data_IF_586375164745
#
_entry.id   IF_586375164745
#
_cell.length_a   1.000
_cell.length_b   1.000
_cell.length_c   1.000
_cell.angle_alpha   90.00
_cell.angle_beta   90.00
_cell.angle_gamma   90.00
#
_symmetry.space_group_name_H-M   'P 1'
#
loop_
_entity.id
_entity.type
_entity.pdbx_description
1 polymer ?
#
# COMPACT_ATOMS: atom_id res chain seq x y z
N UNK A 1 -8.15 -11.53 1.49
CA UNK A 1 -7.58 -10.35 2.95
C UNK A 1 -7.33 -8.78 2.71
N UNK A 2 -6.23 -9.54 1.54
CA UNK A 2 -4.80 -8.46 0.70
C UNK A 2 -5.54 -7.13 0.50
N UNK A 3 -6.56 -7.64 -0.55
CA UNK A 3 -6.47 -6.64 -1.49
C UNK A 3 -7.81 -5.48 -0.93
N UNK A 4 -8.59 -6.25 0.12
CA UNK A 4 -9.88 -5.51 1.07
C UNK A 4 -8.81 -4.61 1.94
N UNK A 5 -7.52 -4.85 2.75
CA UNK A 5 -7.21 -4.23 3.33
C UNK A 5 -6.49 -2.99 2.73
N UNK A 6 -5.53 -3.46 1.76
CA UNK A 6 -5.68 -1.56 0.60
C UNK A 6 -6.54 -1.02 0.88
N UNK A 7 -7.54 -1.37 0.19
CA UNK A 7 -8.59 -0.89 -0.46
C UNK A 7 -9.30 0.15 0.74
N UNK A 8 -9.34 -0.50 1.75
CA UNK A 8 -10.10 0.14 3.27
C UNK A 8 -9.23 1.19 3.55
N UNK A 9 -8.08 0.80 3.33
CA UNK A 9 -6.59 1.85 3.71
C UNK A 9 -6.74 3.20 3.10
N UNK A 10 -6.84 3.10 1.77
CA UNK A 10 -6.98 3.89 0.73
C UNK A 10 -8.14 4.76 1.09
N UNK A 11 -9.12 4.53 0.80
CA UNK A 11 -10.37 4.79 1.46
C UNK A 11 -10.50 5.88 2.57
N UNK A 12 -9.76 5.26 3.47
CA UNK A 12 -9.43 5.93 5.00
C UNK A 12 -8.71 7.40 4.70
N UNK A 13 -7.67 7.06 4.22
CA UNK A 13 -6.52 7.77 3.70
C UNK A 13 -7.05 9.31 3.36
N UNK A 14 -8.17 8.65 2.39
CA UNK A 14 -8.82 9.74 1.63
C UNK A 14 -9.74 10.77 2.18
N UNK A 15 -10.12 10.10 3.19
CA UNK A 15 -11.23 11.02 3.94
C UNK A 15 -10.76 11.31 5.27
N UNK A 16 -9.02 11.40 5.62
CA UNK A 16 -8.57 11.64 5.72
C UNK A 16 -7.56 12.87 5.10
N UNK A 17 -7.76 13.25 4.49
CA UNK A 17 -7.09 14.26 3.68
C UNK A 17 -8.45 15.08 3.06
N UNK A 18 -9.63 14.61 2.60
CA UNK A 18 -10.75 15.47 2.01
C UNK A 18 -11.46 15.98 3.17
N UNK A 19 -11.31 15.27 4.08
CA UNK A 19 -12.63 15.54 5.54
C UNK A 19 -12.06 16.91 6.49
N UNK A 20 -12.41 17.19 7.31
CA UNK A 20 -12.66 18.25 8.21
C UNK A 20 -10.89 18.27 9.00
N UNK A 21 -10.21 19.29 9.32
CA UNK A 21 -8.92 19.59 9.88
C UNK A 21 -8.77 19.09 11.29
N UNK A 22 -10.07 19.02 11.54
CA UNK A 22 -10.13 18.53 13.35
C UNK A 22 -9.23 17.36 13.79
N UNK A 23 -8.28 17.78 14.87
CA UNK A 23 -7.54 16.74 14.93
C UNK A 23 -8.16 14.81 15.36
N UNK A 24 -8.97 14.88 16.18
CA UNK A 24 -10.16 13.51 16.41
C UNK A 24 -10.58 13.01 15.11
N UNK A 25 -11.10 13.61 14.34
CA UNK A 25 -11.02 13.18 12.58
C UNK A 25 -9.57 12.58 12.00
N UNK A 26 -8.98 13.13 11.76
CA UNK A 26 -7.73 12.95 11.40
C UNK A 26 -6.94 11.66 11.84
N UNK A 27 -7.06 11.64 13.19
CA UNK A 27 -6.70 10.61 14.45
C UNK A 27 -6.97 9.38 14.13
N UNK A 28 -8.44 9.00 14.01
CA UNK A 28 -9.26 8.30 13.86
C UNK A 28 -9.58 7.91 12.46
N UNK A 29 -9.30 7.89 11.62
CA UNK A 29 -9.16 7.92 10.29
C UNK A 29 -7.77 7.17 9.98
N UNK A 30 -6.96 7.84 10.37
CA UNK A 30 -5.31 7.65 10.18
C UNK A 30 -5.15 6.12 11.08
N UNK A 31 -5.57 6.07 12.03
CA UNK A 31 -5.45 4.75 12.60
C UNK A 31 -6.39 3.55 12.36
N UNK A 32 -7.53 3.87 11.69
CA UNK A 32 -8.23 3.20 11.01
C UNK A 32 -7.45 2.37 9.88
N UNK A 33 -6.86 3.35 8.98
CA UNK A 33 -5.69 3.45 7.74
C UNK A 33 -4.91 2.14 7.97
N UNK A 34 -3.75 2.94 9.08
CA UNK A 34 -2.45 1.99 9.51
C UNK A 34 -3.60 0.47 9.54
N UNK A 35 -4.51 0.77 10.85
CA UNK A 35 -4.58 -0.99 11.33
C UNK A 35 -4.99 -1.85 9.89
N UNK A 36 -5.70 -1.31 9.28
CA UNK A 36 -6.24 -1.68 7.93
C UNK A 36 -4.90 -2.64 6.73
N UNK A 37 -3.96 -1.64 6.85
CA UNK A 37 -2.74 -2.00 6.32
C UNK A 37 -2.01 -2.84 6.83
N UNK A 38 -1.95 -3.26 8.32
CA UNK A 38 -1.15 -4.24 9.04
C UNK A 38 -1.89 -5.56 8.68
N UNK A 39 -2.94 -5.80 8.27
CA UNK A 39 -3.54 -7.30 8.26
C UNK A 39 -3.04 -7.40 6.72
N UNK A 40 -3.00 -6.63 5.56
CA UNK A 40 -2.53 -6.92 4.19
C UNK A 40 -0.94 -7.45 3.88
N UNK A 41 0.01 -6.79 4.75
CA UNK A 41 1.48 -7.14 5.23
C UNK A 41 1.45 -8.65 5.74
N UNK A 42 1.05 -8.83 6.93
CA UNK A 42 0.96 -10.03 7.18
C UNK A 42 0.82 -11.01 6.31
N UNK A 43 -0.51 -10.92 6.18
CA UNK A 43 -0.84 -11.61 5.01
C UNK A 43 -0.03 -11.90 3.84
N UNK A 44 0.50 -10.85 2.97
CA UNK A 44 1.38 -11.17 2.35
C UNK A 44 2.57 -11.95 2.56
N UNK A 45 3.22 -12.15 3.34
CA UNK A 45 4.22 -12.85 4.01
C UNK A 45 4.10 -13.98 4.20
N UNK A 46 2.72 -14.59 4.59
CA UNK A 46 2.34 -15.47 4.05
C UNK A 46 2.28 -16.34 2.70
N UNK A 47 1.77 -15.57 2.09
CA UNK A 47 1.11 -15.94 0.51
C UNK A 47 2.54 -16.11 -0.01
N UNK A 48 3.37 -15.27 0.12
CA UNK A 48 5.15 -15.66 -0.36
C UNK A 48 5.46 -16.68 -0.21
N UNK A 49 5.59 -17.40 1.00
CA UNK A 49 6.04 -18.92 1.72
C UNK A 49 5.35 -19.41 0.76
N UNK A 50 4.38 -19.56 0.26
CA UNK A 50 3.44 -20.72 -0.52
C UNK A 50 3.90 -20.65 -1.74
N UNK A 51 4.32 -19.61 -2.35
CA UNK A 51 4.64 -19.06 -3.95
C UNK A 51 5.72 -19.70 -4.19
N UNK A 52 6.86 -19.76 -3.65
CA UNK A 52 8.41 -20.20 -3.65
C UNK A 52 8.74 -21.25 -2.99
N UNK A 53 9.31 -22.33 -3.94
CA UNK A 53 9.54 -23.72 -3.55
C UNK A 53 10.91 -23.52 -2.94
N UNK A 54 10.83 -24.25 -1.83
CA UNK A 54 12.48 -24.34 -0.77
C UNK A 54 13.72 -23.77 -1.26
N UNK A 55 13.95 -24.20 -2.20
CA UNK A 55 15.07 -23.84 -2.97
C UNK A 55 15.52 -22.26 -3.11
N UNK A 56 14.10 -21.79 -3.41
CA UNK A 56 14.57 -20.17 -3.75
C UNK A 56 13.69 -19.30 -2.59
N UNK A 57 12.77 -19.72 -1.92
CA UNK A 57 12.43 -19.15 -1.10
C UNK A 57 12.62 -18.03 -0.10
N UNK A 58 14.20 -18.25 0.13
CA UNK A 58 14.96 -17.04 0.91
C UNK A 58 15.19 -16.03 -0.09
N UNK A 59 15.96 -16.27 -1.47
CA UNK A 59 16.02 -15.54 -2.07
C UNK A 59 14.33 -14.90 -2.69
N UNK A 60 13.25 -15.05 -3.04
CA UNK A 60 12.06 -14.79 -2.83
C UNK A 60 11.58 -13.57 -2.06
N UNK A 61 12.16 -14.16 -0.56
CA UNK A 61 11.60 -13.11 0.33
C UNK A 61 12.47 -11.77 0.30
N UNK A 62 13.88 -12.46 0.14
CA UNK A 62 15.04 -10.74 0.20
C UNK A 62 14.29 -9.89 -0.75
N UNK A 63 14.19 -10.31 -2.15
CA UNK A 63 13.84 -9.74 -2.88
C UNK A 63 12.45 -8.82 -2.74
N UNK A 64 11.60 -9.54 -2.60
CA UNK A 64 10.83 -9.14 -2.02
C UNK A 64 10.57 -7.52 -0.51
N UNK A 65 11.48 -7.81 0.22
CA UNK A 65 12.00 -6.54 1.30
C UNK A 65 12.83 -5.77 0.49
N UNK A 66 13.76 -5.65 -0.73
CA UNK A 66 14.56 -4.85 -1.29
C UNK A 66 13.35 -4.07 -2.13
N UNK A 67 12.58 -4.48 -2.52
CA UNK A 67 11.59 -3.14 -3.01
C UNK A 67 10.89 -2.23 -2.39
N UNK A 68 10.69 -2.48 -0.81
CA UNK A 68 10.77 -1.16 -0.15
C UNK A 68 11.51 0.19 -0.24
N UNK A 69 12.82 -0.09 -0.68
CA UNK A 69 13.49 1.02 -0.86
C UNK A 69 13.00 1.61 -1.90
N UNK A 70 13.47 1.49 -3.27
CA UNK A 70 12.36 1.68 -4.54
C UNK A 70 11.12 2.45 -4.61
N UNK A 71 9.98 1.68 -3.50
CA UNK A 71 9.17 1.91 -3.60
C UNK A 71 9.13 3.51 -2.63
N UNK A 72 9.47 3.23 -1.63
CA UNK A 72 10.06 5.04 -0.95
C UNK A 72 10.93 6.16 -1.63
N UNK A 73 11.28 5.76 -3.03
CA UNK A 73 11.86 6.92 -3.67
C UNK A 73 10.74 7.25 -4.57
N UNK A 74 10.19 6.06 -5.03
CA UNK A 74 9.30 6.30 -6.46
C UNK A 74 7.79 6.97 -5.76
N UNK A 75 7.89 6.98 -4.21
CA UNK A 75 6.56 7.89 -3.17
C UNK A 75 6.71 9.15 -2.85
N UNK A 76 8.02 9.39 -2.76
CA UNK A 76 8.80 10.30 -2.37
C UNK A 76 9.42 11.42 -3.37
N UNK A 77 9.72 10.78 -4.50
CA UNK A 77 10.29 11.85 -5.59
C UNK A 77 8.53 12.45 -6.29
N UNK A 78 7.71 11.86 -6.62
CA UNK A 78 6.35 12.48 -7.29
C UNK A 78 5.60 13.54 -5.95
N UNK A 79 5.66 13.36 -5.02
CA UNK A 79 5.33 13.76 -3.89
C UNK A 79 6.09 15.26 -3.39
N UNK A 80 7.48 15.25 -3.60
CA UNK A 80 7.99 16.81 -3.74
C UNK A 80 8.38 17.28 -4.93
N UNK A 81 8.11 16.54 -6.04
CA UNK A 81 7.80 17.16 -7.54
C UNK A 81 6.36 18.01 -7.36
N UNK A 82 6.14 17.46 -7.15
CA UNK A 82 3.84 18.45 -7.11
C UNK A 82 4.18 19.09 -6.08
N UNK A 83 4.48 19.32 -4.88
CA UNK A 83 4.63 20.51 -4.35
C UNK A 83 5.42 21.33 -4.62
N UNK A 84 6.63 20.92 -5.17
CA UNK A 84 7.66 21.76 -5.75
C UNK A 84 7.28 22.79 -6.91
N UNK A 85 5.93 22.20 -7.66
CA UNK A 85 5.28 22.73 -8.58
C UNK A 85 4.18 23.79 -7.94
N UNK A 86 4.16 23.99 -6.34
CA UNK A 86 2.81 24.89 -6.29
C UNK A 86 1.68 23.85 -5.69
N UNK A 87 1.71 22.91 -6.20
CA UNK A 87 0.05 21.68 -5.77
C UNK A 87 0.26 21.82 -4.70
N UNK A 88 -1.33 22.23 -3.70
CA UNK A 88 -1.15 21.94 -2.15
C UNK A 88 -0.78 20.71 -1.82
N UNK A 89 -0.86 20.20 -0.77
CA UNK A 89 -0.02 18.96 0.05
C UNK A 89 -1.10 18.16 -0.07
N UNK A 90 -2.64 18.91 0.33
CA UNK A 90 -3.80 17.52 0.23
C UNK A 90 -3.91 17.20 -1.23
N UNK A 91 -3.78 17.44 -2.01
CA UNK A 91 -4.26 16.90 -3.33
C UNK A 91 -3.15 15.96 -3.95
N UNK A 92 -1.55 16.49 -3.66
CA UNK A 92 -0.53 16.11 -3.83
C UNK A 92 -0.37 14.69 -3.09
N UNK A 93 -0.30 14.40 -1.66
CA UNK A 93 -0.58 13.14 -0.61
C UNK A 93 -1.84 12.15 -1.52
N UNK A 94 -2.66 13.04 -1.92
CA UNK A 94 -4.09 12.47 -2.09
C UNK A 94 -3.58 11.50 -3.70
N UNK A 95 -2.52 11.42 -4.13
CA UNK A 95 -2.56 11.48 -5.99
C UNK A 95 -1.45 10.40 -5.36
N UNK A 96 -0.48 10.81 -4.67
CA UNK A 96 1.03 9.81 -4.51
C UNK A 96 0.15 8.79 -3.09
N UNK A 97 0.14 8.92 -2.53
CA UNK A 97 0.09 8.31 -1.36
C UNK A 97 -1.46 7.19 -1.59
N UNK A 98 -2.54 7.80 -1.30
CA UNK A 98 -3.82 7.58 -1.32
C UNK A 98 -3.95 6.66 -2.79
N UNK A 99 -3.95 7.10 -3.63
CA UNK A 99 -3.93 6.54 -5.18
C UNK A 99 -3.19 5.59 -5.22
N UNK A 100 -1.87 5.32 -5.24
CA UNK A 100 -0.54 4.69 -5.04
C UNK A 100 -1.37 2.99 -4.24
N UNK A 101 -1.74 3.44 -2.82
CA UNK A 101 -2.60 2.38 -1.91
C UNK A 101 -3.58 1.58 -2.47
N UNK A 102 -4.47 2.62 -3.37
CA UNK A 102 -6.12 1.85 -4.28
C UNK A 102 -5.19 0.67 -5.02
N UNK A 103 -4.58 1.33 -6.04
CA UNK A 103 -3.90 0.82 -7.10
C UNK A 103 -3.12 -0.64 -6.87
N UNK A 104 -2.25 -0.22 -5.49
CA UNK A 104 -1.85 -1.70 -4.65
C UNK A 104 -2.67 -2.58 -4.19
N UNK A 105 -4.49 -2.28 -3.48
CA UNK A 105 -5.27 -3.56 -3.45
C UNK A 105 -5.95 -3.72 -4.87
N UNK A 106 -6.33 -2.65 -6.21
CA UNK A 106 -6.52 -3.43 -7.10
C UNK A 106 -5.91 -4.09 -7.90
N UNK A 107 -4.55 -4.05 -8.10
CA UNK A 107 -3.34 -5.26 -8.30
C UNK A 107 -3.89 -6.42 -8.02
N UNK A 108 -3.68 -6.31 -6.69
CA UNK A 108 -3.96 -7.81 -5.67
C UNK A 108 -5.31 -8.26 -6.42
N UNK A 109 -6.14 -7.86 -6.81
CA UNK A 109 -7.77 -8.55 -7.41
C UNK A 109 -7.15 -9.10 -8.52
N UNK A 110 -6.00 -8.81 -9.55
CA UNK A 110 -5.63 -9.30 -10.42
C UNK A 110 -4.98 -10.50 -10.47
N UNK A 111 -4.57 -10.84 -9.19
CA UNK A 111 -3.78 -12.33 -8.97
C UNK A 111 -4.28 -13.48 -9.15
N UNK A 112 -4.34 -14.26 -10.19
CA UNK A 112 -4.97 -15.40 -10.44
C UNK A 112 -4.17 -16.63 -9.34
N UNK A 113 -4.73 -17.54 -9.68
CA UNK A 113 -4.61 -18.73 -8.75
C UNK A 113 -3.86 -19.77 -9.55
N UNK A 114 -3.01 -20.06 -10.16
CA UNK A 114 -2.11 -20.97 -10.83
C UNK A 114 -1.95 -22.18 -10.26
N UNK A 115 -2.87 -23.20 -11.38
CA UNK A 115 -3.22 -24.47 -10.79
C UNK A 115 -1.89 -25.23 -10.02
N UNK A 116 -1.73 -25.31 -9.03
CA UNK A 116 -0.52 -26.27 -8.30
C UNK A 116 -0.33 -27.39 -9.85
N UNK A 117 0.82 -26.91 -10.42
CA UNK A 117 1.36 -27.89 -11.73
C UNK A 117 1.74 -29.70 -11.04
N UNK A 118 1.53 -30.50 -11.96
CA UNK A 118 1.50 -31.94 -10.88
C UNK A 118 2.97 -32.38 -10.99
#
# INVERSE_FOLDING_TARGET
>A
MIAFGWTVAAVMFTLMLLGPDNVGFVLVTYMIGLFSLLGPYATLLVFQSECYTTACRATGGAFAFAMSQPGAILGGLPLSALTGLGWGYGPAALVVGAGACLVSGVVMLAGRTVAAGA
#
